data_IF_327358453242
#
_entry.id   IF_327358453242
#
_cell.length_a   1.000
_cell.length_b   1.000
_cell.length_c   1.000
_cell.angle_alpha   90.00
_cell.angle_beta   90.00
_cell.angle_gamma   90.00
#
_symmetry.space_group_name_H-M   'P 1'
#
loop_
_entity.id
_entity.type
_entity.pdbx_description
1 polymer ?
#
# COMPACT_ATOMS: atom_id res chain seq x y z
N UNK A 1 -44.29 50.03 -26.05
CA UNK A 1 -42.95 49.88 -25.47
C UNK A 1 -42.99 48.59 -24.68
N UNK A 2 -42.29 48.34 -25.34
CA UNK A 2 -41.69 46.55 -25.10
C UNK A 2 -40.37 46.80 -23.93
N UNK A 3 -40.52 45.74 -23.17
CA UNK A 3 -39.36 46.27 -21.84
C UNK A 3 -38.53 45.14 -22.17
N UNK A 4 -37.52 44.93 -22.24
CA UNK A 4 -36.24 43.77 -22.60
C UNK A 4 -35.48 43.30 -21.26
N UNK A 5 -36.18 42.10 -20.23
CA UNK A 5 -35.10 42.40 -19.01
C UNK A 5 -34.02 41.43 -19.40
N UNK A 6 -32.67 42.20 -19.42
CA UNK A 6 -31.73 41.70 -19.40
C UNK A 6 -31.73 40.55 -18.25
N UNK A 7 -31.62 38.75 -18.28
CA UNK A 7 -30.49 38.21 -17.31
C UNK A 7 -28.99 38.26 -17.65
N UNK A 8 -28.84 38.71 -16.57
CA UNK A 8 -27.21 38.06 -16.29
C UNK A 8 -27.01 36.72 -15.27
N UNK A 9 -26.11 36.43 -16.73
CA UNK A 9 -25.80 34.57 -15.87
C UNK A 9 -24.18 34.91 -15.32
N UNK A 10 -24.30 35.48 -14.33
CA UNK A 10 -23.00 35.05 -13.28
C UNK A 10 -22.38 33.79 -13.46
N UNK A 11 -21.87 33.47 -14.82
CA UNK A 11 -21.16 32.25 -14.41
C UNK A 11 -20.15 32.00 -13.29
N UNK A 12 -20.40 31.20 -12.10
CA UNK A 12 -19.41 31.20 -10.73
C UNK A 12 -18.32 30.22 -11.55
N UNK A 13 -17.30 30.53 -12.27
CA UNK A 13 -15.75 29.52 -12.24
C UNK A 13 -15.61 29.06 -10.84
N UNK A 14 -16.09 28.10 -10.64
CA UNK A 14 -15.60 27.50 -9.59
C UNK A 14 -14.23 26.92 -9.96
N UNK A 15 -13.08 27.67 -9.23
CA UNK A 15 -11.51 27.01 -9.80
C UNK A 15 -11.39 25.77 -9.12
N UNK A 16 -11.48 24.69 -9.36
CA UNK A 16 -10.63 23.42 -8.67
C UNK A 16 -9.70 24.20 -7.67
N UNK A 17 -10.30 23.51 -6.04
CA UNK A 17 -9.27 24.26 -5.42
C UNK A 17 -7.86 22.79 -5.33
N UNK A 18 -6.84 23.82 -5.84
CA UNK A 18 -5.75 22.63 -6.04
C UNK A 18 -5.47 21.71 -4.57
N UNK A 19 -5.18 20.74 -4.20
CA UNK A 19 -4.67 19.57 -3.14
C UNK A 19 -3.46 20.74 -2.72
N UNK A 20 -3.55 20.29 -1.18
CA UNK A 20 -2.51 21.02 -0.54
C UNK A 20 -1.32 20.06 -0.68
N UNK A 21 -0.15 20.02 -0.80
CA UNK A 21 1.12 19.97 -0.41
C UNK A 21 1.35 18.97 0.83
N UNK A 22 1.44 17.56 1.05
CA UNK A 22 2.05 16.82 2.37
C UNK A 22 2.91 17.40 3.29
N UNK A 23 3.44 18.85 2.59
CA UNK A 23 4.62 19.34 3.21
C UNK A 23 4.28 20.74 4.00
N UNK A 24 3.10 20.88 3.98
CA UNK A 24 2.14 21.88 4.41
C UNK A 24 1.46 21.55 5.84
N UNK A 25 1.94 20.45 5.75
CA UNK A 25 1.24 19.54 7.33
C UNK A 25 2.14 19.10 7.97
N UNK A 26 2.85 19.21 9.05
CA UNK A 26 3.98 18.59 9.95
C UNK A 26 3.58 17.31 9.91
N UNK A 27 5.09 16.41 9.59
CA UNK A 27 4.67 14.91 10.12
C UNK A 27 4.85 14.75 11.61
N UNK A 28 3.89 14.29 12.25
CA UNK A 28 3.87 13.67 13.94
C UNK A 28 4.44 12.34 13.84
N UNK A 29 4.91 11.44 13.18
CA UNK A 29 5.54 10.46 13.13
C UNK A 29 7.19 10.43 12.11
N UNK A 30 7.68 10.14 12.67
CA UNK A 30 9.35 9.85 11.90
C UNK A 30 9.58 8.28 11.61
N UNK A 31 9.97 7.67 10.51
CA UNK A 31 10.12 6.07 10.48
C UNK A 31 11.80 6.08 11.20
N UNK A 32 11.82 5.29 12.00
CA UNK A 32 13.46 4.97 12.42
C UNK A 32 14.39 4.95 11.84
N UNK A 33 15.33 5.25 12.03
CA UNK A 33 16.46 5.14 11.30
C UNK A 33 16.78 3.32 11.17
N UNK A 34 17.50 2.74 10.11
CA UNK A 34 17.81 1.30 10.12
C UNK A 34 18.95 1.06 11.33
N UNK A 35 19.09 0.34 12.17
CA UNK A 35 19.71 0.26 13.14
C UNK A 35 20.20 -1.30 13.26
N UNK A 36 21.58 -1.57 13.42
CA UNK A 36 22.84 -2.54 13.33
C UNK A 36 21.99 -3.94 14.38
N UNK A 37 22.52 -5.01 13.80
CA UNK A 37 21.97 -6.06 14.70
C UNK A 37 20.95 -6.57 14.66
N UNK A 38 20.58 -7.33 15.92
CA UNK A 38 19.33 -8.05 15.54
C UNK A 38 18.07 -7.53 16.20
N UNK A 39 16.99 -8.16 15.33
CA UNK A 39 15.95 -7.13 15.40
C UNK A 39 15.58 -7.79 16.71
N UNK A 40 15.11 -6.28 17.31
CA UNK A 40 14.18 -5.90 18.69
C UNK A 40 12.90 -5.07 19.11
N UNK A 41 12.33 -4.84 19.86
CA UNK A 41 11.09 -4.23 20.30
C UNK A 41 12.24 -2.67 20.01
N UNK A 42 11.04 -1.82 19.06
CA UNK A 42 11.20 -0.25 18.74
C UNK A 42 12.52 -0.41 17.66
N UNK A 43 13.02 -1.49 17.17
CA UNK A 43 14.77 -1.21 16.01
C UNK A 43 13.73 -1.34 14.61
N UNK A 44 14.11 -0.94 13.87
CA UNK A 44 14.02 -1.15 12.31
C UNK A 44 15.10 -1.46 12.19
N UNK A 45 15.19 -2.57 11.35
CA UNK A 45 16.44 -3.52 10.68
C UNK A 45 16.59 -4.07 9.69
N UNK A 46 17.73 -4.14 8.99
CA UNK A 46 17.72 -5.01 7.46
C UNK A 46 17.90 -6.56 7.73
N UNK A 47 17.24 -7.51 7.57
CA UNK A 47 17.44 -8.86 7.35
C UNK A 47 17.52 -9.39 6.42
N UNK A 48 18.53 -9.84 5.79
CA UNK A 48 18.76 -10.30 4.06
C UNK A 48 18.47 -8.73 3.01
N UNK A 49 16.95 -9.67 2.38
CA UNK A 49 16.77 -7.98 1.36
C UNK A 49 15.62 -7.53 1.96
N UNK A 50 15.02 -7.69 2.97
CA UNK A 50 13.64 -7.21 3.02
C UNK A 50 14.22 -6.18 4.85
N UNK A 51 12.97 -5.28 4.97
CA UNK A 51 13.06 -4.50 6.46
C UNK A 51 12.09 -4.59 7.37
N UNK A 52 12.91 -5.23 8.51
CA UNK A 52 11.54 -5.21 9.65
C UNK A 52 11.77 -4.35 10.72
N UNK A 53 10.55 -3.97 11.14
CA UNK A 53 10.54 -3.49 12.28
C UNK A 53 9.19 -4.00 13.12
N UNK A 54 10.25 -4.73 14.76
CA UNK A 54 9.35 -5.15 15.80
C UNK A 54 8.65 -3.93 16.57
N UNK A 55 7.27 -3.57 17.15
CA UNK A 55 6.89 -2.36 17.40
C UNK A 55 7.63 -2.20 18.76
N UNK A 56 7.59 -1.10 19.48
CA UNK A 56 7.70 -0.48 20.46
C UNK A 56 7.49 -1.34 21.57
N UNK A 57 6.50 -2.06 22.00
CA UNK A 57 5.29 -3.11 22.80
C UNK A 57 5.78 -4.47 22.30
N UNK A 58 6.50 -4.54 21.33
CA UNK A 58 7.00 -6.14 21.41
C UNK A 58 7.68 -6.96 22.21
N UNK A 59 7.22 -8.17 22.36
CA UNK A 59 8.24 -9.09 23.48
C UNK A 59 8.34 -10.36 23.17
N UNK A 60 9.12 -10.93 23.36
CA UNK A 60 9.60 -12.60 23.32
C UNK A 60 8.16 -13.29 23.34
N UNK A 61 7.48 -14.12 22.50
CA UNK A 61 5.99 -14.86 22.79
C UNK A 61 5.07 -14.11 22.72
N UNK A 62 4.51 -13.04 22.40
CA UNK A 62 3.66 -12.10 22.36
C UNK A 62 3.15 -12.98 20.81
N UNK A 63 1.73 -12.79 20.82
CA UNK A 63 1.37 -13.09 19.05
C UNK A 63 0.28 -11.43 18.45
N UNK A 64 1.20 -11.20 17.87
CA UNK A 64 0.84 -9.90 17.18
C UNK A 64 0.59 -10.17 15.45
N UNK A 65 -0.48 -8.70 15.62
CA UNK A 65 -0.83 -8.98 13.94
C UNK A 65 0.09 -8.29 13.13
N UNK A 66 0.41 -8.75 11.61
CA UNK A 66 1.49 -8.19 10.76
C UNK A 66 0.70 -7.34 10.04
N UNK A 67 1.77 -6.24 9.45
CA UNK A 67 2.11 -5.32 8.20
C UNK A 67 3.02 -5.48 7.23
N UNK A 68 2.64 -6.02 6.11
CA UNK A 68 3.14 -6.56 4.71
C UNK A 68 3.17 -5.44 4.46
N UNK A 69 4.29 -4.41 3.88
CA UNK A 69 4.30 -3.42 3.02
C UNK A 69 5.33 -3.66 1.42
N UNK A 70 4.45 -3.35 0.08
CA UNK A 70 5.21 -3.26 -0.74
C UNK A 70 5.63 -1.82 -1.13
N UNK A 71 7.07 -1.51 -1.47
CA UNK A 71 7.54 -0.53 -1.76
C UNK A 71 6.75 0.19 -3.26
N UNK A 72 6.53 1.29 -4.20
CA UNK A 72 6.57 1.70 -5.12
C UNK A 72 7.64 1.38 -5.98
N UNK A 73 7.75 2.22 -7.20
CA UNK A 73 8.31 2.27 -8.19
C UNK A 73 10.05 2.81 -7.82
N UNK A 74 11.07 2.41 -8.12
CA UNK A 74 12.14 2.86 -7.83
C UNK A 74 13.34 4.15 -9.26
N UNK A 75 13.37 5.01 -8.71
CA UNK A 75 14.05 6.31 -9.57
C UNK A 75 12.55 7.35 -9.69
N UNK A 76 11.38 7.32 -9.53
CA UNK A 76 10.32 8.20 -9.60
C UNK A 76 11.03 9.19 -8.45
N UNK A 77 10.38 10.53 -9.44
CA UNK A 77 10.49 11.69 -9.06
C UNK A 77 9.53 12.54 -9.85
N UNK A 78 8.54 13.79 -8.73
CA UNK A 78 8.28 14.71 -9.95
C UNK A 78 7.98 15.74 -9.47
N UNK A 79 7.45 17.33 -10.23
CA UNK A 79 7.79 18.20 -10.09
C UNK A 79 7.23 18.88 -8.62
N UNK A 80 6.41 18.11 -8.13
CA UNK A 80 6.32 18.52 -6.19
C UNK A 80 6.51 17.87 -5.04
N UNK A 81 8.37 17.25 -6.21
CA UNK A 81 9.70 16.85 -4.97
C UNK A 81 9.11 15.40 -4.14
N UNK A 82 8.14 14.73 -5.05
CA UNK A 82 7.66 13.21 -4.34
C UNK A 82 9.11 12.29 -4.98
N UNK A 83 9.67 11.69 -4.28
CA UNK A 83 10.67 10.44 -4.70
C UNK A 83 10.17 9.17 -3.89
N UNK A 84 10.56 8.21 -4.79
CA UNK A 84 10.55 6.49 -4.43
C UNK A 84 11.69 5.62 -5.04
N UNK A 85 11.86 5.64 -4.36
CA UNK A 85 13.59 4.28 -4.16
C UNK A 85 13.37 2.99 -4.82
N UNK A 86 12.21 2.70 -4.36
CA UNK A 86 11.28 1.05 -5.22
C UNK A 86 12.19 0.45 -4.16
N UNK A 87 13.16 1.07 -2.81
CA UNK A 87 13.13 -0.51 -2.29
C UNK A 87 12.68 -0.36 -0.48
N UNK A 88 12.61 -1.39 0.08
CA UNK A 88 12.11 -1.63 1.57
C UNK A 88 12.51 -0.73 2.49
N UNK A 89 13.90 0.07 2.23
CA UNK A 89 14.01 0.86 3.63
C UNK A 89 13.43 2.10 3.17
N UNK A 90 12.80 2.76 1.77
CA UNK A 90 12.27 3.85 1.56
C UNK A 90 10.71 3.42 1.70
N UNK A 91 10.29 2.75 2.29
CA UNK A 91 8.66 2.28 3.01
C UNK A 91 8.33 3.56 4.13
N UNK A 92 6.90 3.57 4.19
CA UNK A 92 6.61 4.65 5.24
C UNK A 92 4.74 3.93 5.91
N UNK A 93 4.38 3.35 4.69
CA UNK A 93 2.99 2.62 4.99
C UNK A 93 2.64 2.34 6.55
N UNK A 94 3.10 1.25 6.70
CA UNK A 94 2.83 0.19 7.71
C UNK A 94 3.07 1.09 8.96
N UNK A 95 4.50 1.84 9.26
CA UNK A 95 5.24 2.69 10.21
C UNK A 95 4.05 3.73 10.27
N UNK A 96 3.16 4.17 9.55
CA UNK A 96 2.82 5.86 9.68
C UNK A 96 1.01 5.01 10.04
N UNK A 97 0.74 3.89 9.51
CA UNK A 97 -0.35 3.25 10.09
C UNK A 97 -0.29 2.61 11.51
N UNK A 98 0.87 1.89 11.68
CA UNK A 98 0.83 1.68 13.17
C UNK A 98 1.05 2.62 14.58
N UNK A 99 1.46 3.75 14.07
CA UNK A 99 2.68 4.18 14.65
C UNK A 99 4.02 3.42 15.53
N UNK A 100 4.10 2.75 14.79
CA UNK A 100 5.42 2.11 15.77
C UNK A 100 4.68 0.81 16.65
N UNK A 101 3.74 0.87 16.90
CA UNK A 101 3.10 -0.53 17.60
C UNK A 101 2.24 -1.24 17.82
N UNK A 102 1.77 -1.96 18.19
CA UNK A 102 0.72 -2.61 18.21
C UNK A 102 1.15 -4.20 16.20
N UNK A 103 1.80 -4.17 15.73
CA UNK A 103 2.13 -4.64 14.70
C UNK A 103 3.83 -4.74 14.43
N UNK A 104 4.11 -6.25 13.77
CA UNK A 104 5.36 -6.29 13.04
C UNK A 104 5.08 -5.78 11.89
N UNK A 105 6.16 -5.32 11.32
CA UNK A 105 6.04 -4.61 10.14
C UNK A 105 7.17 -4.99 9.12
N UNK A 106 6.72 -5.68 7.77
CA UNK A 106 7.50 -6.15 7.27
C UNK A 106 7.83 -5.24 5.42
N UNK A 107 8.86 -4.94 5.41
CA UNK A 107 8.89 -4.54 3.93
C UNK A 107 9.85 -5.54 3.10
N UNK A 108 8.84 -6.09 1.99
CA UNK A 108 9.22 -6.57 1.66
C UNK A 108 9.91 -5.99 0.01
N UNK A 109 11.06 -6.84 -0.43
CA UNK A 109 11.78 -6.27 -1.75
C UNK A 109 10.54 -7.13 -2.72
N UNK A 110 11.18 -6.38 -3.99
CA UNK A 110 10.83 -7.16 -5.76
C UNK A 110 12.62 -8.12 -5.41
N UNK A 111 12.39 -8.82 -6.10
CA UNK A 111 13.49 -9.53 -6.58
C UNK A 111 13.68 -9.74 -8.44
N UNK A 112 14.82 -9.62 -8.46
CA UNK A 112 14.99 -10.83 -9.97
C UNK A 112 14.87 -11.49 -10.24
N UNK A 113 15.42 -12.00 -11.67
CA UNK A 113 15.02 -13.64 -12.09
C UNK A 113 15.40 -14.71 -10.91
N UNK A 114 16.43 -14.26 -10.89
CA UNK A 114 17.50 -15.11 -9.53
C UNK A 114 16.91 -15.24 -8.54
N UNK A 115 16.36 -14.28 -8.15
CA UNK A 115 16.17 -14.31 -6.57
C UNK A 115 17.02 -13.92 -5.64
N UNK A 116 18.05 -13.21 -5.96
CA UNK A 116 19.27 -12.63 -5.50
C UNK A 116 19.72 -11.36 -5.00
N UNK A 117 19.16 -10.55 -6.22
CA UNK A 117 18.93 -8.57 -5.97
C UNK A 117 17.30 -8.16 -6.03
N UNK A 118 17.44 -6.72 -5.28
CA UNK A 118 16.39 -5.91 -5.55
C UNK A 118 15.98 -5.47 -6.53
N UNK A 119 14.60 -6.06 -7.25
CA UNK A 119 14.04 -5.06 -8.72
C UNK A 119 13.66 -4.28 -8.25
N UNK A 120 14.02 -2.69 -8.26
CA UNK A 120 13.74 -1.62 -8.01
C UNK A 120 12.25 -0.81 -8.99
N UNK A 121 11.79 -1.85 -10.16
CA UNK A 121 10.96 -1.38 -10.98
C UNK A 121 10.45 -2.68 -11.36
N UNK A 122 8.91 -2.44 -11.19
CA UNK A 122 7.98 -4.02 -11.35
C UNK A 122 8.83 -4.63 -10.81
N UNK A 123 8.24 -6.01 -10.91
CA UNK A 123 8.03 -8.05 -10.65
C UNK A 123 9.82 -8.29 -10.63
N UNK A 124 10.47 -7.71 -12.01
CA UNK A 124 11.90 -8.03 -11.91
C UNK A 124 12.61 -7.43 -12.97
N UNK A 125 13.48 -7.75 -13.96
CA UNK A 125 13.62 -7.49 -14.93
C UNK A 125 13.52 -7.60 -16.11
N UNK A 126 13.22 -6.56 -16.99
CA UNK A 126 12.71 -6.43 -18.70
C UNK A 126 13.52 -7.57 -19.25
N UNK A 127 13.00 -8.25 -20.14
CA UNK A 127 11.39 -8.05 -20.60
C UNK A 127 10.41 -9.31 -19.71
N UNK A 128 11.29 -10.19 -19.37
CA UNK A 128 10.15 -10.91 -18.42
C UNK A 128 9.25 -10.79 -17.37
N UNK A 129 9.79 -9.61 -16.49
CA UNK A 129 9.43 -9.12 -15.40
C UNK A 129 8.48 -10.19 -14.53
N UNK A 130 9.51 -11.36 -14.52
CA UNK A 130 8.72 -12.57 -13.81
C UNK A 130 8.61 -13.08 -12.07
N UNK A 131 7.44 -12.71 -11.53
CA UNK A 131 6.97 -12.55 -10.22
C UNK A 131 7.64 -13.28 -9.98
N UNK A 132 7.78 -14.87 -9.62
CA UNK A 132 8.14 -16.09 -9.31
C UNK A 132 8.94 -15.71 -8.01
N UNK A 133 10.31 -15.21 -8.35
CA UNK A 133 11.43 -14.96 -7.36
C UNK A 133 11.06 -14.10 -6.37
N UNK A 134 10.00 -13.17 -5.92
CA UNK A 134 9.53 -12.10 -5.70
C UNK A 134 8.56 -13.07 -4.30
N UNK A 135 7.20 -13.95 -5.38
CA UNK A 135 6.17 -14.80 -5.03
C UNK A 135 6.56 -15.42 -4.05
N UNK A 136 7.93 -16.59 -4.28
CA UNK A 136 8.25 -17.23 -3.12
C UNK A 136 9.24 -16.61 -1.94
N UNK A 137 9.84 -15.71 -1.89
CA UNK A 137 10.52 -14.59 -1.07
C UNK A 137 9.31 -14.13 -0.62
N UNK A 138 8.56 -13.58 -0.38
CA UNK A 138 7.11 -12.83 0.12
C UNK A 138 6.29 -13.83 1.10
N UNK A 139 6.80 -15.21 0.48
CA UNK A 139 6.15 -16.37 1.49
C UNK A 139 6.80 -16.93 2.61
N UNK A 140 7.81 -16.66 2.07
CA UNK A 140 8.94 -17.54 3.02
C UNK A 140 9.11 -16.69 4.05
N UNK A 141 9.40 -15.55 3.82
CA UNK A 141 9.65 -14.27 4.53
C UNK A 141 8.65 -13.86 5.72
N UNK A 142 7.00 -13.90 5.30
CA UNK A 142 5.80 -13.57 6.07
C UNK A 142 6.26 -14.99 7.14
N UNK A 143 6.19 -16.27 6.45
CA UNK A 143 6.26 -17.53 7.28
C UNK A 143 7.05 -17.53 8.38
N UNK A 144 8.42 -16.94 8.00
CA UNK A 144 9.88 -16.55 9.09
C UNK A 144 9.49 -15.77 10.00
N UNK A 145 8.71 -14.72 9.42
CA UNK A 145 8.92 -13.63 10.84
C UNK A 145 7.94 -13.83 11.57
N UNK A 146 6.57 -14.36 10.90
CA UNK A 146 5.30 -14.88 12.14
C UNK A 146 6.06 -15.67 13.03
N UNK A 147 6.80 -16.92 12.36
CA UNK A 147 7.76 -17.79 13.14
C UNK A 147 8.87 -17.40 14.23
N UNK A 148 9.60 -16.54 13.75
CA UNK A 148 10.64 -16.30 14.71
C UNK A 148 9.85 -15.05 15.76
N UNK A 149 9.13 -14.38 15.31
CA UNK A 149 9.10 -12.92 15.99
C UNK A 149 7.80 -13.01 16.72
N UNK A 150 6.68 -13.99 16.55
CA UNK A 150 5.31 -13.94 17.25
C UNK A 150 4.27 -13.43 16.47
N UNK A 151 4.93 -13.54 14.97
CA UNK A 151 3.65 -13.10 13.97
C UNK A 151 2.12 -13.81 14.18
N UNK A 152 1.48 -12.87 14.20
CA UNK A 152 -0.17 -13.66 13.98
C UNK A 152 -0.61 -13.99 12.52
N UNK A 153 -0.40 -14.91 11.70
CA UNK A 153 -0.30 -16.05 10.61
C UNK A 153 -2.10 -15.54 10.40
N UNK A 154 -3.23 -15.46 11.11
CA UNK A 154 -4.27 -15.47 10.24
C UNK A 154 -4.33 -13.77 10.53
N UNK A 155 -3.32 -13.00 10.99
CA UNK A 155 -3.85 -11.41 10.89
C UNK A 155 -2.61 -10.56 10.20
N UNK A 156 -2.75 -10.84 9.54
CA UNK A 156 -1.57 -10.55 7.74
C UNK A 156 -1.99 -9.67 7.23
N UNK A 157 -2.00 -8.22 7.15
CA UNK A 157 -2.37 -7.35 6.00
C UNK A 157 -1.28 -6.99 5.06
N UNK A 158 -1.48 -6.91 3.99
CA UNK A 158 -0.57 -6.53 3.05
C UNK A 158 -0.87 -5.10 2.84
N UNK A 159 -0.15 -4.32 2.40
CA UNK A 159 -0.46 -2.89 1.82
C UNK A 159 0.64 -2.33 0.68
N UNK A 160 0.55 -1.56 -0.13
CA UNK A 160 1.43 -1.08 -1.19
C UNK A 160 1.10 0.45 -1.14
N UNK A 161 2.44 1.04 -1.91
CA UNK A 161 2.13 2.46 -2.74
C UNK A 161 2.64 2.33 -3.90
N UNK A 162 1.41 2.95 -4.67
CA UNK A 162 2.12 3.06 -6.35
C UNK A 162 2.16 1.55 -7.17
N UNK A 163 3.26 0.85 -7.60
CA UNK A 163 3.43 -0.35 -7.76
C UNK A 163 3.18 -1.40 -6.81
N UNK A 164 3.33 -0.88 -5.63
CA UNK A 164 3.23 -1.64 -4.44
C UNK A 164 1.90 -2.06 -4.25
N UNK A 165 0.90 -0.93 -4.62
CA UNK A 165 -0.63 -0.61 -4.49
C UNK A 165 -1.07 -1.73 -5.60
N UNK A 166 -0.38 -1.81 -6.53
CA UNK A 166 -1.10 -2.92 -7.65
C UNK A 166 -0.39 -4.22 -7.40
N UNK A 167 1.02 -4.34 -6.70
CA UNK A 167 1.44 -5.75 -6.20
C UNK A 167 0.32 -6.10 -5.04
N UNK A 168 -0.20 -5.20 -4.31
CA UNK A 168 -1.39 -5.96 -3.79
C UNK A 168 -2.49 -6.75 -4.49
N UNK A 169 -3.24 -6.71 -5.18
CA UNK A 169 -3.65 -7.54 -6.02
C UNK A 169 -3.00 -8.68 -7.16
N UNK A 170 -1.97 -7.76 -7.66
CA UNK A 170 -1.48 -8.34 -8.68
C UNK A 170 -0.52 -9.87 -8.06
N UNK A 171 0.29 -9.84 -7.43
CA UNK A 171 0.73 -10.92 -6.12
C UNK A 171 0.23 -11.08 -4.65
N UNK A 172 -0.45 -10.13 -4.34
CA UNK A 172 -1.08 -11.11 -3.45
C UNK A 172 -2.04 -11.81 -3.89
N UNK A 173 -3.08 -11.71 -4.59
CA UNK A 173 -4.02 -12.72 -5.49
C UNK A 173 -3.55 -13.17 -6.57
N UNK A 174 -2.12 -13.70 -6.82
CA UNK A 174 -1.55 -14.24 -8.07
C UNK A 174 -1.73 -15.74 -7.82
N UNK A 175 -2.06 -16.83 -7.12
CA UNK A 175 -2.36 -17.46 -7.14
C UNK A 175 -2.82 -17.96 -5.33
N UNK A 176 -3.67 -18.89 -5.12
CA UNK A 176 -3.97 -19.75 -4.06
C UNK A 176 -3.41 -19.65 -2.65
N UNK A 177 -2.38 -20.49 -2.95
CA UNK A 177 -1.35 -20.19 -2.20
C UNK A 177 -1.03 -18.81 -1.44
N UNK A 178 -0.64 -17.73 -2.34
CA UNK A 178 -0.30 -16.68 -1.68
C UNK A 178 -1.50 -15.56 -1.69
N UNK A 179 -2.53 -15.74 -2.04
CA UNK A 179 -3.99 -14.91 -1.52
C UNK A 179 -4.20 -15.19 -0.16
N UNK A 180 -4.09 -16.63 0.70
CA UNK A 180 -4.46 -17.29 1.47
C UNK A 180 -3.43 -16.36 3.08
N UNK A 181 -2.75 -15.85 2.50
CA UNK A 181 -1.26 -15.26 3.67
C UNK A 181 -2.37 -14.29 4.22
N UNK A 182 -3.73 -13.09 3.27
CA UNK A 182 -3.72 -12.02 3.86
C UNK A 182 -5.00 -12.36 4.07
N UNK A 183 -5.23 -11.08 5.46
CA UNK A 183 -6.59 -11.21 6.19
C UNK A 183 -7.70 -9.72 5.50
N UNK A 184 -6.48 -8.77 4.96
CA UNK A 184 -6.97 -7.40 4.41
C UNK A 184 -6.10 -6.89 3.50
N UNK A 185 -6.57 -5.95 2.43
CA UNK A 185 -5.17 -5.43 1.68
C UNK A 185 -5.32 -3.72 1.43
N UNK A 186 -4.53 -2.49 1.71
CA UNK A 186 -4.42 -1.48 1.70
C UNK A 186 -3.71 -0.72 0.67
N UNK A 187 -4.41 -0.52 -0.24
CA UNK A 187 -3.83 -0.04 -1.97
C UNK A 187 -3.37 1.36 -2.05
N UNK A 188 -2.48 2.24 -1.91
CA UNK A 188 -1.96 3.91 -2.11
C UNK A 188 -2.21 3.79 -3.45
N UNK A 189 -2.68 4.68 -4.16
CA UNK A 189 -2.14 5.63 -5.83
C UNK A 189 -3.03 4.19 -6.63
N UNK A 190 -2.53 3.13 -6.70
CA UNK A 190 -2.97 2.61 -7.89
C UNK A 190 -3.58 1.55 -7.56
N UNK A 191 -3.93 0.59 -8.37
CA UNK A 191 -4.97 -0.35 -8.85
C UNK A 191 -4.97 -1.74 -9.97
N UNK A 192 -4.83 -2.49 -9.67
CA UNK A 192 -4.48 -3.97 -10.22
C UNK A 192 -5.75 -3.92 -11.61
N UNK A 193 -5.51 -3.59 -12.86
CA UNK A 193 -6.61 -3.77 -13.84
C UNK A 193 -7.32 -2.62 -14.54
N UNK A 194 -6.83 -1.37 -13.65
CA UNK A 194 -7.05 -0.10 -13.79
C UNK A 194 -6.58 0.59 -14.92
N UNK A 195 -5.45 0.60 -14.51
CA UNK A 195 -4.26 0.90 -16.06
C UNK A 195 -3.76 -0.46 -16.71
N UNK A 196 -3.36 -0.27 -17.80
CA UNK A 196 -2.09 -1.79 -18.70
C UNK A 196 -0.77 -0.71 -18.54
N UNK A 197 -0.18 -1.51 -17.78
CA UNK A 197 1.22 -1.42 -17.42
C UNK A 197 2.47 -2.74 -18.17
N UNK A 198 3.18 -2.54 -18.30
CA UNK A 198 4.55 -2.77 -19.41
C UNK A 198 5.11 -4.29 -18.91
N UNK A 199 4.37 -4.82 -17.50
CA UNK A 199 4.56 -6.31 -17.31
C UNK A 199 3.53 -7.22 -17.96
N UNK A 200 3.63 -8.33 -17.91
CA UNK A 200 2.80 -9.38 -18.64
C UNK A 200 1.31 -9.59 -17.86
N UNK A 201 0.33 -10.35 -18.09
CA UNK A 201 -0.80 -9.43 -17.45
C UNK A 201 -1.15 -9.08 -16.74
N UNK A 202 -1.08 -7.50 -16.76
CA UNK A 202 -0.99 -5.89 -16.48
C UNK A 202 -2.83 -5.79 -16.96
N UNK A 203 -3.52 -6.10 -17.69
CA UNK A 203 -4.50 -5.93 -18.57
C UNK A 203 -5.63 -6.27 -17.37
N UNK A 204 -6.97 -5.74 -17.91
CA UNK A 204 -8.31 -5.83 -17.29
C UNK A 204 -8.50 -7.75 -16.90
N UNK A 205 -8.78 -7.79 -17.71
CA UNK A 205 -9.15 -9.56 -18.02
C UNK A 205 -8.22 -10.14 -16.64
N UNK A 206 -6.95 -9.93 -16.91
CA UNK A 206 -5.93 -10.91 -16.09
C UNK A 206 -6.03 -10.31 -14.61
N UNK A 207 -6.66 -8.98 -14.26
CA UNK A 207 -6.98 -8.75 -13.19
C UNK A 207 -8.10 -9.18 -12.40
N UNK A 208 -9.15 -9.07 -13.61
CA UNK A 208 -10.49 -9.64 -13.27
C UNK A 208 -10.10 -11.26 -12.72
N UNK A 209 -9.14 -12.43 -13.47
CA UNK A 209 -9.35 -13.05 -12.94
C UNK A 209 -8.31 -13.38 -11.74
N UNK A 210 -7.33 -12.24 -11.75
CA UNK A 210 -6.81 -12.55 -10.14
C UNK A 210 -7.95 -12.07 -8.85
N UNK A 211 -8.49 -11.59 -9.13
CA UNK A 211 -9.43 -10.37 -8.14
C UNK A 211 -10.82 -11.89 -7.94
N UNK A 212 -10.81 -12.48 -8.59
CA UNK A 212 -11.78 -13.95 -7.80
C UNK A 212 -11.13 -14.40 -6.22
N UNK A 213 -10.04 -14.35 -6.28
CA UNK A 213 -9.45 -15.14 -5.25
C UNK A 213 -9.89 -13.81 -3.73
N UNK A 214 -9.91 -12.63 -4.28
CA UNK A 214 -9.95 -12.21 -3.10
C UNK A 214 -11.40 -12.17 -2.01
N UNK A 215 -12.15 -13.40 -2.45
CA UNK A 215 -13.30 -13.70 -1.01
C UNK A 215 -13.85 -12.31 -0.74
N UNK A 216 -14.22 -12.82 0.61
CA UNK A 216 -14.43 -11.54 1.18
C UNK A 216 -13.73 -10.76 2.34
N UNK A 217 -12.48 -10.91 1.82
CA UNK A 217 -11.61 -10.06 2.33
C UNK A 217 -11.75 -8.79 2.22
N UNK A 218 -11.37 -7.86 3.54
CA UNK A 218 -11.97 -5.96 3.38
C UNK A 218 -10.59 -5.15 2.55
N UNK A 219 -10.68 -4.48 1.89
CA UNK A 219 -10.23 -3.49 1.27
C UNK A 219 -9.89 -2.03 1.40
N UNK A 220 -8.69 -1.29 1.96
CA UNK A 220 -8.66 0.47 1.94
C UNK A 220 -8.33 0.62 0.69
N UNK A 221 -8.75 1.12 -0.52
CA UNK A 221 -7.85 1.73 -1.37
C UNK A 221 -8.19 3.89 -0.92
N UNK A 222 -7.05 3.95 -1.29
CA UNK A 222 -6.94 5.88 -1.13
C UNK A 222 -5.91 5.63 -2.12
N UNK A 223 -6.39 7.78 -2.83
CA UNK A 223 -5.05 7.95 -3.26
C UNK A 223 -5.11 9.33 -3.47
N UNK A 224 -4.09 9.92 -4.45
CA UNK A 224 -3.75 11.63 -4.46
C UNK A 224 -4.95 11.54 -5.77
N UNK A 225 -5.47 12.86 -6.05
CA UNK A 225 -6.55 13.07 -6.88
C UNK A 225 -7.24 12.23 -7.33
N UNK A 226 -7.98 12.12 -8.38
CA UNK A 226 -8.77 10.92 -9.06
C UNK A 226 -8.86 9.54 -8.57
N UNK A 227 -7.49 8.81 -8.28
CA UNK A 227 -6.96 7.39 -8.07
C UNK A 227 -7.85 6.35 -7.49
N UNK A 228 -8.45 7.20 -6.26
CA UNK A 228 -9.67 6.34 -5.78
C UNK A 228 -11.20 6.28 -6.33
N UNK A 229 -11.22 6.99 -7.14
CA UNK A 229 -12.60 7.16 -7.92
C UNK A 229 -12.55 6.40 -8.75
N UNK A 230 -11.47 6.52 -9.63
CA UNK A 230 -11.44 5.69 -11.00
C UNK A 230 -11.34 3.90 -10.58
N UNK A 231 -10.71 3.79 -9.49
CA UNK A 231 -10.47 2.34 -8.74
C UNK A 231 -12.43 1.89 -8.54
N UNK A 232 -12.98 2.81 -7.41
CA UNK A 232 -14.11 2.63 -7.06
C UNK A 232 -15.07 2.49 -8.51
N UNK A 233 -14.83 3.41 -9.07
CA UNK A 233 -15.43 2.82 -10.45
C UNK A 233 -15.69 1.83 -11.72
N UNK A 234 -14.18 1.25 -11.33
CA UNK A 234 -13.97 -0.13 -11.84
C UNK A 234 -14.39 -1.07 -10.61
N UNK A 235 -14.34 -1.36 -9.69
CA UNK A 235 -14.42 -2.60 -8.55
C UNK A 235 -16.08 -2.00 -8.18
N UNK A 236 -16.58 -1.16 -8.21
CA UNK A 236 -18.01 -1.28 -7.83
C UNK A 236 -19.15 -1.80 -8.25
N UNK A 237 -19.31 -1.81 -9.70
CA UNK A 237 -19.91 -2.76 -10.76
C UNK A 237 -20.00 -4.59 -10.16
N UNK A 238 -18.97 -4.93 -10.13
CA UNK A 238 -18.04 -5.89 -9.97
C UNK A 238 -18.01 -6.87 -8.90
N UNK A 239 -18.17 -5.64 -7.72
CA UNK A 239 -17.94 -5.96 -6.16
C UNK A 239 -19.25 -5.18 -5.82
N UNK A 240 -20.41 -5.75 -5.61
CA UNK A 240 -21.23 -4.71 -4.89
C UNK A 240 -21.76 -4.53 -3.24
N UNK A 241 -21.37 -5.81 -3.27
CA UNK A 241 -21.40 -6.12 -1.57
C UNK A 241 -20.20 -6.53 -0.71
N UNK A 242 -19.05 -5.85 -1.57
CA UNK A 242 -17.77 -6.78 -0.45
C UNK A 242 -17.62 -5.53 0.21
N UNK A 243 -16.75 -5.27 1.29
CA UNK A 243 -15.75 -4.69 2.23
C UNK A 243 -15.07 -3.54 1.51
N UNK A 244 -15.11 -2.32 0.53
CA UNK A 244 -14.29 -1.66 0.04
C UNK A 244 -14.82 -0.40 0.17
N UNK A 245 -13.43 0.27 0.68
CA UNK A 245 -13.26 1.57 1.58
C UNK A 245 -12.71 2.73 0.29
N UNK A 246 -13.03 3.30 0.20
CA UNK A 246 -12.17 4.17 -0.87
C UNK A 246 -12.21 5.79 -0.56
N UNK A 247 -10.99 6.34 -0.45
CA UNK A 247 -10.68 8.02 0.29
C UNK A 247 -9.89 8.07 -1.14
N UNK A 248 -10.21 9.41 -0.82
CA UNK A 248 -9.08 10.38 -1.03
C UNK A 248 -7.66 10.90 -0.29
N UNK A 249 -6.56 10.96 -0.68
CA UNK A 249 -5.92 11.38 0.80
C UNK A 249 -5.72 12.73 1.24
N UNK A 250 -6.71 13.64 0.54
CA UNK A 250 -6.37 14.58 0.62
C UNK A 250 -5.61 15.80 -0.07
N UNK A 251 -4.07 15.18 -0.55
CA UNK A 251 -3.32 15.51 -0.97
C UNK A 251 -2.96 15.69 -2.64
N UNK A 252 -1.89 16.30 -2.67
CA UNK A 252 -1.67 16.13 -4.19
C UNK A 252 -0.70 15.66 -4.53
N UNK A 253 0.19 15.49 -3.66
CA UNK A 253 1.34 14.39 -3.75
C UNK A 253 1.12 13.12 -3.78
N UNK A 254 1.80 12.75 -5.19
CA UNK A 254 1.98 10.95 -4.91
C UNK A 254 3.13 10.05 -4.51
N UNK A 255 3.17 10.39 -2.72
CA UNK A 255 3.66 10.10 -1.54
C UNK A 255 3.41 8.90 -0.81
N UNK A 256 4.15 8.22 -0.15
CA UNK A 256 3.34 7.33 0.97
C UNK A 256 3.53 7.79 2.32
N UNK A 257 4.69 9.16 2.71
CA UNK A 257 4.65 9.89 3.93
C UNK A 257 3.33 10.87 4.20
N UNK A 258 2.51 10.49 3.66
CA UNK A 258 1.24 10.57 4.19
C UNK A 258 0.57 10.74 5.15
N UNK A 259 1.42 9.18 5.86
CA UNK A 259 0.86 8.35 6.69
C UNK A 259 1.52 8.85 8.35
N UNK A 260 2.55 9.85 7.61
CA UNK A 260 3.31 10.37 8.80
C UNK A 260 3.14 11.33 8.95
N UNK A 261 1.75 12.06 8.48
CA UNK A 261 1.09 13.47 9.25
C UNK A 261 -0.24 13.41 9.41
N UNK A 262 -0.82 14.08 10.60
CA UNK A 262 -2.36 14.19 10.91
C UNK A 262 -3.27 13.93 9.90
N UNK A 263 -4.35 13.51 9.25
CA UNK A 263 -5.16 13.83 8.59
C UNK A 263 -6.10 12.80 8.82
N UNK A 264 -7.48 13.41 8.39
CA UNK A 264 -8.72 12.49 8.47
C UNK A 264 -8.39 10.75 7.82
N UNK A 265 -7.69 10.74 7.24
CA UNK A 265 -7.72 9.75 6.34
C UNK A 265 -6.65 8.65 6.69
N UNK A 266 -6.06 9.11 6.91
CA UNK A 266 -4.51 8.85 8.15
C UNK A 266 -5.55 7.63 9.24
N UNK A 267 -6.44 8.45 10.35
CA UNK A 267 -6.94 8.36 11.33
C UNK A 267 -7.94 6.73 10.99
N UNK A 268 -8.98 6.98 9.66
CA UNK A 268 -9.69 6.16 8.63
C UNK A 268 -8.82 4.76 8.55
N UNK A 269 -7.77 4.90 8.24
CA UNK A 269 -6.89 4.05 7.97
C UNK A 269 -6.58 2.93 9.11
N UNK A 270 -5.89 3.46 9.60
CA UNK A 270 -5.83 2.78 11.30
C UNK A 270 -7.04 2.26 12.07
N UNK A 271 -8.38 3.02 11.84
CA UNK A 271 -9.49 2.08 12.32
C UNK A 271 -9.77 1.37 11.48
N UNK A 272 -9.56 1.11 10.58
CA UNK A 272 -9.71 0.34 9.30
C UNK A 272 -8.56 -1.27 9.59
N UNK A 273 -7.42 -0.77 9.94
CA UNK A 273 -6.54 -1.83 10.36
C UNK A 273 -6.79 -2.27 11.36
N UNK A 274 -7.25 -1.70 12.48
CA UNK A 274 -7.66 -2.09 14.10
C UNK A 274 -8.70 -3.24 13.92
N UNK A 275 -9.84 -2.72 13.08
CA UNK A 275 -11.00 -3.49 12.94
C UNK A 275 -10.95 -5.11 12.05
N UNK A 276 -9.82 -4.58 10.94
CA UNK A 276 -9.62 -6.18 10.53
C UNK A 276 -8.63 -6.87 10.94
N UNK A 277 -7.82 -6.01 12.03
CA UNK A 277 -7.20 -7.61 12.31
C UNK A 277 -7.93 -8.19 14.43
N UNK A 278 -8.64 -7.43 14.47
CA UNK A 278 -9.23 -7.27 15.56
C UNK A 278 -10.79 -8.71 15.59
N UNK A 279 -10.97 -8.69 14.18
CA UNK A 279 -12.34 -9.94 13.73
C UNK A 279 -11.73 -11.02 13.95
N UNK A 280 -11.27 -11.98 14.74
CA UNK A 280 -10.84 -13.60 14.20
C UNK A 280 -11.02 -14.19 15.96
#
# INVERSE_FOLDING_TARGET
MRSAVFFWFIAASLLAQELPDIRTIPADLEVPALSAGPPAAGKRVKVGLHVLYLPTDWKPGAKMPVIVELAGNGRYTNKFGDVSTGLPEGSNLGYGLSAGRGFIWLCSPYLNEKGDEIAITWWGNPPTYDPQPTLKYLRETVKSVCQAYGGDDSKVVLCGFSRGAIACNYLGLYDDETARLWCGFLSYSHYDGVKTWPYPDSDRESALARLKRLGNRPQFICGEGSNAQETEAYLRPLLPNADLTFLSTGFRNHNDAWTLRPSPVREKAREWLQRVTSSR
#
